data_IF_134085382728
#
_entry.id   IF_134085382728
#
_cell.length_a   1.000
_cell.length_b   1.000
_cell.length_c   1.000
_cell.angle_alpha   90.00
_cell.angle_beta   90.00
_cell.angle_gamma   90.00
#
_symmetry.space_group_name_H-M   'P 1'
#
loop_
_entity.id
_entity.type
_entity.pdbx_description
1 polymer ?
#
# COMPACT_ATOMS: atom_id res chain seq x y z
N UNK A 1 -36.23 8.74 13.92
CA UNK A 1 -34.72 9.43 14.50
C UNK A 1 -33.93 8.14 13.82
N UNK A 2 -33.98 6.39 14.80
CA UNK A 2 -33.11 5.24 14.18
C UNK A 2 -33.14 5.19 13.02
N UNK A 3 -34.15 5.59 11.22
CA UNK A 3 -33.59 5.44 10.13
C UNK A 3 -32.43 6.36 9.67
N UNK A 4 -32.43 7.61 10.19
CA UNK A 4 -31.60 8.51 9.85
C UNK A 4 -30.12 8.24 9.80
N UNK A 5 -29.95 7.70 11.06
CA UNK A 5 -28.99 7.53 11.69
C UNK A 5 -27.98 6.34 10.83
N UNK A 6 -29.19 4.92 10.31
CA UNK A 6 -28.02 3.70 9.55
C UNK A 6 -27.55 4.52 8.08
N UNK A 7 -28.20 5.40 7.27
CA UNK A 7 -28.20 5.67 6.26
C UNK A 7 -27.02 6.69 6.44
N UNK A 8 -26.66 7.60 7.38
CA UNK A 8 -25.41 8.29 7.78
C UNK A 8 -24.29 7.53 8.30
N UNK A 9 -24.19 5.79 8.53
CA UNK A 9 -23.56 4.91 8.61
C UNK A 9 -23.05 4.38 7.47
N UNK A 10 -24.31 3.81 6.46
CA UNK A 10 -24.01 3.69 5.30
C UNK A 10 -22.60 4.56 4.84
N UNK A 11 -23.17 5.69 4.73
CA UNK A 11 -22.55 6.81 4.26
C UNK A 11 -20.86 6.77 4.40
N UNK A 12 -20.61 6.51 6.01
CA UNK A 12 -19.55 6.73 6.60
C UNK A 12 -19.20 5.41 5.90
N UNK A 13 -19.46 4.00 6.30
CA UNK A 13 -18.75 3.17 5.56
C UNK A 13 -18.53 2.78 4.50
N UNK A 14 -19.22 3.44 3.17
CA UNK A 14 -19.21 4.05 2.21
C UNK A 14 -18.16 5.00 1.84
N UNK A 15 -17.30 6.09 2.54
CA UNK A 15 -16.58 6.85 2.76
C UNK A 15 -14.89 5.95 2.74
N UNK A 16 -14.98 5.33 4.21
CA UNK A 16 -14.11 4.59 4.41
C UNK A 16 -13.82 3.45 3.65
N UNK A 17 -14.26 2.82 2.78
CA UNK A 17 -14.28 2.00 1.75
C UNK A 17 -13.19 2.21 0.65
N UNK A 18 -13.54 4.02 0.32
CA UNK A 18 -13.22 4.34 -0.59
C UNK A 18 -11.94 5.50 -0.49
N UNK A 19 -11.61 5.64 0.81
CA UNK A 19 -10.36 6.50 1.00
C UNK A 19 -9.55 5.72 1.14
N UNK A 20 -8.26 5.89 0.79
CA UNK A 20 -6.81 5.39 0.77
C UNK A 20 -5.63 5.70 1.69
N UNK A 21 -5.26 5.30 2.53
CA UNK A 21 -3.87 5.79 3.70
C UNK A 21 -3.12 6.66 2.75
N UNK A 22 -1.77 7.09 3.87
CA UNK A 22 -0.56 7.38 3.52
C UNK A 22 0.01 6.34 2.34
N UNK A 23 0.09 4.86 2.76
CA UNK A 23 0.29 3.94 2.03
C UNK A 23 -0.26 3.19 0.91
N UNK A 24 -1.29 4.24 0.81
CA UNK A 24 -1.90 4.39 -1.07
C UNK A 24 -3.20 3.01 -0.95
N UNK A 25 -3.18 2.06 0.45
CA UNK A 25 -3.87 1.27 0.82
C UNK A 25 -5.22 1.62 1.21
N UNK A 26 -6.68 1.16 0.37
CA UNK A 26 -7.47 1.71 1.51
C UNK A 26 -8.04 0.64 2.49
N UNK A 27 -9.26 0.76 3.40
CA UNK A 27 -9.42 0.15 4.79
C UNK A 27 -10.12 -0.91 3.52
N UNK A 28 -11.07 -1.16 2.47
CA UNK A 28 -11.65 -1.93 1.51
C UNK A 28 -10.89 -2.97 1.19
N UNK A 29 -9.56 -2.74 0.63
CA UNK A 29 -8.86 -3.43 0.44
C UNK A 29 -8.19 -4.77 1.82
N UNK A 30 -7.92 -3.94 2.65
CA UNK A 30 -8.04 -4.89 4.18
C UNK A 30 -8.94 -5.63 4.14
N UNK A 31 -10.12 -5.51 4.21
CA UNK A 31 -11.38 -6.02 4.55
C UNK A 31 -11.56 -7.33 3.64
N UNK A 32 -11.09 -6.95 2.16
CA UNK A 32 -11.37 -7.66 1.23
C UNK A 32 -10.17 -9.28 1.30
N UNK A 33 -9.50 -8.56 1.87
CA UNK A 33 -7.90 -9.51 1.72
C UNK A 33 -7.76 -9.93 3.14
N UNK A 34 -8.52 -9.59 3.77
CA UNK A 34 -8.73 -10.54 4.96
C UNK A 34 -10.04 -11.43 4.76
N UNK A 35 -10.96 -11.31 3.71
CA UNK A 35 -12.16 -12.45 3.76
C UNK A 35 -10.76 -13.26 2.81
N UNK A 36 -9.99 -13.52 2.17
CA UNK A 36 -9.45 -13.98 1.05
C UNK A 36 -10.01 -13.58 -0.54
N UNK A 37 -10.39 -12.60 -0.45
CA UNK A 37 -10.87 -11.89 -1.78
C UNK A 37 -10.33 -11.16 -2.04
N UNK A 38 -9.77 -11.31 -3.29
CA UNK A 38 -8.70 -10.66 -4.36
C UNK A 38 -9.04 -9.21 -4.27
N UNK A 39 -8.97 -7.84 -3.83
CA UNK A 39 -9.51 -6.23 -4.01
C UNK A 39 -9.36 -6.06 -5.30
N UNK A 40 -8.44 -6.45 -6.12
CA UNK A 40 -9.46 -6.70 -8.16
C UNK A 40 -9.86 -7.75 -8.81
N UNK A 41 -10.58 -7.29 -9.74
CA UNK A 41 -11.36 -8.27 -10.09
C UNK A 41 -10.16 -8.72 -11.70
N UNK A 42 -9.79 -9.86 -11.95
CA UNK A 42 -9.12 -10.41 -13.09
C UNK A 42 -7.66 -10.09 -12.85
N UNK A 43 -6.55 -10.20 -13.79
CA UNK A 43 -5.25 -10.12 -13.71
C UNK A 43 -5.31 -8.72 -15.01
N UNK A 44 -6.21 -8.39 -15.32
CA UNK A 44 -5.71 -7.29 -16.19
C UNK A 44 -7.19 -6.70 -16.35
N UNK A 45 -7.97 -6.57 -15.50
CA UNK A 45 -9.01 -5.63 -15.10
C UNK A 45 -8.74 -4.64 -14.20
N UNK A 46 -9.14 -3.79 -14.82
CA UNK A 46 -9.05 -2.40 -13.71
C UNK A 46 -10.34 -1.94 -12.56
N UNK A 47 -10.88 -3.16 -12.03
CA UNK A 47 -12.11 -3.20 -11.44
C UNK A 47 -11.70 -3.73 -10.02
N UNK A 48 -11.79 -2.44 -9.39
CA UNK A 48 -11.18 -2.53 -7.92
C UNK A 48 -12.73 -2.71 -6.79
N UNK A 49 -12.59 -3.98 -6.60
CA UNK A 49 -14.03 -4.47 -5.56
C UNK A 49 -14.58 -3.43 -4.73
N UNK A 50 -13.79 -3.11 -3.82
CA UNK A 50 -13.85 -1.94 -2.58
C UNK A 50 -14.53 -0.46 -3.10
N UNK A 51 -13.95 -0.12 -4.23
CA UNK A 51 -14.44 1.02 -4.85
C UNK A 51 -15.70 0.98 -5.12
N UNK A 52 -15.93 -0.24 -5.93
CA UNK A 52 -17.08 -0.17 -6.43
C UNK A 52 -18.54 -0.15 -5.43
N UNK A 53 -18.08 -1.06 -4.49
CA UNK A 53 -18.83 -1.72 -3.51
C UNK A 53 -18.91 0.06 -2.67
N UNK A 54 -18.04 0.56 -2.00
CA UNK A 54 -17.93 1.24 -2.09
C UNK A 54 -18.74 3.27 -2.11
N UNK A 55 -18.67 2.85 -3.56
CA UNK A 55 -19.55 4.02 -4.61
C UNK A 55 -21.03 3.86 -4.50
N UNK A 56 -21.56 2.46 -4.01
CA UNK A 56 -22.97 1.65 -4.31
C UNK A 56 -23.34 2.17 -2.81
N UNK A 57 -22.42 1.68 -1.33
CA UNK A 57 -22.94 2.17 -0.53
C UNK A 57 -22.80 4.07 -0.18
N UNK A 58 -21.58 4.49 -0.81
CA UNK A 58 -22.28 6.46 -0.75
C UNK A 58 -23.34 6.74 -0.92
N UNK A 59 -23.89 6.35 -2.58
CA UNK A 59 -24.77 6.37 -2.99
C UNK A 59 -26.12 6.13 -2.11
N UNK A 60 -25.87 5.22 -1.85
CA UNK A 60 -27.41 4.84 -1.29
C UNK A 60 -27.58 5.07 0.62
N UNK A 61 -25.98 5.98 0.96
CA UNK A 61 -26.34 6.36 2.17
C UNK A 61 -26.38 7.63 2.31
N UNK A 62 -25.65 8.58 0.64
CA UNK A 62 -26.31 10.02 0.62
C UNK A 62 -27.87 10.55 0.05
N UNK A 63 -28.23 9.68 -0.97
CA UNK A 63 -29.99 9.29 -1.20
C UNK A 63 -30.54 9.03 0.09
N UNK A 64 -30.25 8.43 1.10
CA UNK A 64 -31.12 8.32 2.16
C UNK A 64 -30.94 9.13 2.72
N UNK A 65 -30.13 9.73 3.17
CA UNK A 65 -29.87 10.66 4.69
C UNK A 65 -30.43 12.31 4.16
N UNK A 66 -30.21 12.64 2.81
CA UNK A 66 -30.80 13.47 2.00
C UNK A 66 -32.28 13.23 2.02
N UNK A 67 -32.67 12.17 1.47
CA UNK A 67 -34.06 12.28 1.80
C UNK A 67 -34.77 12.36 3.23
N UNK A 68 -34.30 12.40 3.81
CA UNK A 68 -34.80 12.12 5.73
C UNK A 68 -34.33 13.70 6.12
N UNK A 69 -33.39 14.21 5.63
CA UNK A 69 -32.64 15.61 6.73
C UNK A 69 -32.72 16.67 5.53
N UNK A 70 -32.91 16.40 4.35
CA UNK A 70 -33.74 18.04 3.70
C UNK A 70 -34.37 18.74 3.97
N UNK A 71 -35.88 17.89 4.70
CA UNK A 71 -36.75 19.18 4.71
C UNK A 71 -36.32 20.06 6.29
N UNK A 72 -35.32 19.81 7.38
CA UNK A 72 -34.89 20.41 8.19
C UNK A 72 -33.56 20.74 7.83
N UNK A 73 -32.75 20.75 6.83
CA UNK A 73 -31.78 21.15 6.51
C UNK A 73 -31.12 21.06 5.05
N UNK A 74 -31.75 22.29 4.49
CA UNK A 74 -32.23 22.30 3.24
C UNK A 74 -30.65 22.21 2.08
N UNK A 75 -29.60 22.39 2.87
CA UNK A 75 -28.31 22.47 2.25
C UNK A 75 -27.40 21.23 2.85
N UNK A 76 -28.39 19.99 3.25
CA UNK A 76 -27.86 18.89 3.66
C UNK A 76 -26.90 18.07 2.80
N UNK A 77 -27.09 18.21 1.26
CA UNK A 77 -26.46 17.42 0.53
C UNK A 77 -24.60 18.23 -0.18
N UNK A 78 -25.12 19.46 -0.17
CA UNK A 78 -23.90 20.28 -0.55
C UNK A 78 -22.93 20.31 0.97
N UNK A 79 -23.24 20.11 1.86
CA UNK A 79 -22.47 19.65 3.17
C UNK A 79 -22.32 18.29 3.73
N UNK A 80 -22.66 17.39 2.83
CA UNK A 80 -21.88 15.83 2.75
C UNK A 80 -21.02 16.00 1.87
N UNK A 81 -21.48 16.28 0.62
CA UNK A 81 -20.27 16.57 -0.73
C UNK A 81 -18.73 16.75 -0.03
N UNK A 82 -19.18 18.40 0.53
CA UNK A 82 -17.54 19.08 1.43
C UNK A 82 -17.23 18.05 1.98
N UNK A 83 -17.84 17.63 2.94
CA UNK A 83 -17.66 16.61 4.05
C UNK A 83 -16.82 15.42 3.43
N UNK A 84 -17.32 14.33 2.73
CA UNK A 84 -16.61 14.06 1.57
C UNK A 84 -15.06 14.43 1.20
N UNK A 85 -15.15 15.09 0.23
CA UNK A 85 -13.98 15.90 -0.13
C UNK A 85 -12.97 16.24 1.01
N UNK A 86 -13.60 16.86 1.89
CA UNK A 86 -12.23 17.20 3.17
C UNK A 86 -11.91 15.56 3.77
N UNK A 87 -12.88 14.86 4.02
CA UNK A 87 -12.38 14.01 4.58
C UNK A 87 -10.72 12.85 3.99
N UNK A 88 -11.61 12.71 2.25
CA UNK A 88 -10.95 12.00 1.41
C UNK A 88 -9.53 13.26 1.52
N UNK A 89 -9.31 13.97 1.44
CA UNK A 89 -8.10 14.97 1.37
C UNK A 89 -6.93 15.15 3.00
N UNK A 90 -8.07 14.88 4.12
CA UNK A 90 -7.06 15.22 5.27
C UNK A 90 -6.92 13.75 6.09
N UNK A 91 -7.96 12.28 5.20
CA UNK A 91 -6.94 11.41 6.20
C UNK A 91 -5.49 10.70 5.43
N UNK A 92 -5.31 10.98 4.30
CA UNK A 92 -4.25 10.34 4.54
C UNK A 92 -2.85 11.07 5.37
N UNK A 93 -2.95 12.26 5.26
CA UNK A 93 -2.27 12.71 6.37
C UNK A 93 -2.77 12.88 7.43
N UNK A 94 -3.55 12.41 8.11
CA UNK A 94 -4.14 12.08 9.40
C UNK A 94 -3.76 10.83 9.53
N UNK A 95 -3.41 9.71 8.44
CA UNK A 95 -3.32 8.58 8.85
C UNK A 95 -1.50 8.26 8.88
N UNK A 96 -1.05 9.07 8.17
CA UNK A 96 0.25 9.24 8.34
C UNK A 96 0.67 9.14 10.13
N UNK A 97 0.47 10.48 10.21
CA UNK A 97 0.73 10.77 11.41
C UNK A 97 0.35 10.09 12.52
N UNK A 98 -1.25 9.44 12.70
CA UNK A 98 -1.24 8.39 13.64
C UNK A 98 -0.30 7.26 13.74
N UNK A 99 0.30 6.91 12.44
CA UNK A 99 1.39 5.70 12.15
C UNK A 99 2.26 5.95 12.59
N UNK A 100 2.73 7.41 13.15
CA UNK A 100 3.97 7.67 13.52
C UNK A 100 4.05 7.93 14.98
N UNK A 101 2.59 8.24 15.50
CA UNK A 101 2.81 7.55 17.21
C UNK A 101 2.18 6.50 17.55
N UNK A 102 1.52 5.87 17.18
CA UNK A 102 1.02 4.21 16.91
C UNK A 102 2.27 3.54 16.94
N UNK A 103 3.40 4.15 16.10
CA UNK A 103 4.41 3.20 15.88
C UNK A 103 5.46 3.60 16.57
N UNK A 104 5.13 4.97 17.12
CA UNK A 104 6.56 5.33 18.15
C UNK A 104 7.86 4.64 18.39
N UNK A 105 7.86 3.83 19.73
CA UNK A 105 8.28 2.69 19.80
C UNK A 105 8.15 1.44 19.62
N UNK A 106 7.82 1.42 18.08
CA UNK A 106 8.13 -0.13 17.15
C UNK A 106 10.20 -0.30 17.35
N UNK A 107 9.97 -1.24 17.22
CA UNK A 107 11.56 -1.93 16.26
C UNK A 107 11.59 -2.91 15.58
N UNK A 108 12.73 -3.01 14.61
CA UNK A 108 12.75 -4.44 13.50
C UNK A 108 12.19 -3.75 12.61
N UNK A 109 11.33 -4.87 11.86
CA UNK A 109 10.68 -5.22 10.79
C UNK A 109 9.26 -4.16 11.21
N UNK A 110 9.04 -3.97 12.06
CA UNK A 110 7.64 -3.38 12.41
C UNK A 110 7.59 -2.36 12.38
N UNK A 111 8.84 -1.76 12.76
CA UNK A 111 9.11 -0.13 12.65
C UNK A 111 8.97 0.66 11.23
N UNK A 112 9.38 0.02 10.39
CA UNK A 112 9.23 0.68 8.81
C UNK A 112 8.16 -0.52 8.21
N UNK A 113 7.75 0.98 7.14
CA UNK A 113 6.63 0.53 6.15
C UNK A 113 7.54 1.09 5.08
N UNK A 114 6.15 0.69 3.73
CA UNK A 114 7.21 1.04 2.65
C UNK A 114 6.42 1.22 1.51
N UNK A 115 6.35 2.48 0.85
CA UNK A 115 5.17 2.74 -0.36
C UNK A 115 5.65 2.67 -1.61
N UNK A 116 4.98 1.33 -1.78
CA UNK A 116 5.19 0.41 -2.84
C UNK A 116 4.44 1.56 -4.47
N UNK A 117 3.63 2.04 -4.19
CA UNK A 117 3.05 2.89 -5.32
C UNK A 117 4.16 4.12 -5.90
N UNK A 118 5.09 4.34 -5.11
CA UNK A 118 5.96 5.42 -5.25
C UNK A 118 7.95 4.67 -5.68
N UNK A 119 7.40 3.62 -6.18
CA UNK A 119 8.57 3.16 -5.91
C UNK A 119 8.84 2.89 -7.58
N UNK A 120 9.75 3.22 -8.07
CA UNK A 120 10.40 3.33 -9.67
C UNK A 120 11.89 2.40 -9.88
N UNK A 121 11.83 1.48 -10.82
CA UNK A 121 13.42 0.92 -10.93
C UNK A 121 13.85 1.06 -12.73
N UNK A 122 14.62 1.46 -12.89
CA UNK A 122 15.76 1.60 -14.21
C UNK A 122 16.54 0.71 -14.43
N UNK A 123 16.52 -0.93 -15.36
CA UNK A 123 17.31 -1.76 -15.34
C UNK A 123 17.69 -2.05 -16.48
N UNK A 124 19.18 -2.32 -16.42
CA UNK A 124 20.02 -2.24 -17.64
C UNK A 124 20.42 -3.79 -17.57
N UNK A 125 20.57 -4.44 -18.69
CA UNK A 125 21.56 -5.42 -18.99
C UNK A 125 22.56 -4.90 -19.92
N UNK A 126 24.00 -5.68 -19.35
CA UNK A 126 25.30 -5.99 -20.54
C UNK A 126 25.56 -7.10 -20.40
N UNK A 127 26.29 -7.68 -21.12
CA UNK A 127 26.59 -9.17 -21.55
C UNK A 127 27.40 -9.58 -19.60
N UNK A 128 26.32 -10.68 -18.90
CA UNK A 128 26.91 -11.54 -18.15
C UNK A 128 26.54 -10.51 -16.48
N UNK A 129 25.93 -9.17 -17.03
CA UNK A 129 25.85 -7.93 -15.70
C UNK A 129 24.23 -7.61 -15.92
N UNK A 130 23.32 -7.54 -14.93
CA UNK A 130 22.27 -6.72 -14.76
C UNK A 130 22.39 -5.42 -13.55
N UNK A 131 22.22 -4.43 -14.00
CA UNK A 131 22.20 -2.89 -12.91
C UNK A 131 21.04 -2.75 -12.67
N UNK A 132 20.31 -2.06 -11.57
CA UNK A 132 19.24 -2.08 -11.25
C UNK A 132 19.25 -0.38 -10.13
N UNK A 133 19.00 0.52 -10.80
CA UNK A 133 18.94 1.62 -10.05
C UNK A 133 17.81 2.01 -9.87
N UNK A 134 17.07 1.94 -8.71
CA UNK A 134 15.99 1.86 -7.68
C UNK A 134 15.80 3.21 -7.07
N UNK A 135 14.26 3.76 -7.20
CA UNK A 135 13.79 5.22 -5.89
C UNK A 135 13.19 4.46 -4.74
N UNK A 136 13.12 4.45 -3.91
CA UNK A 136 12.00 3.83 -2.86
C UNK A 136 11.50 4.99 -1.89
N UNK A 137 10.20 4.90 -1.83
CA UNK A 137 10.32 5.99 -0.55
C UNK A 137 9.70 4.86 1.05
N UNK A 138 10.42 5.14 2.21
CA UNK A 138 10.31 4.33 3.04
C UNK A 138 9.39 5.46 4.53
N UNK A 139 8.82 4.93 5.23
CA UNK A 139 8.60 5.36 6.34
C UNK A 139 9.21 4.91 7.14
N UNK A 140 9.89 5.29 8.45
CA UNK A 140 10.70 4.51 9.70
C UNK A 140 9.88 5.40 10.85
N UNK A 141 9.12 4.89 11.26
CA UNK A 141 8.26 5.08 12.67
C UNK A 141 9.23 4.94 14.08
N UNK A 142 10.21 4.16 13.85
CA UNK A 142 11.11 4.07 15.02
C UNK A 142 12.40 4.40 15.09
N UNK A 143 13.86 3.69 15.90
CA UNK A 143 14.73 4.73 16.01
C UNK A 143 15.82 3.92 15.38
N UNK A 144 15.59 3.02 14.14
CA UNK A 144 16.00 2.55 13.27
C UNK A 144 17.12 3.30 12.60
N UNK A 145 18.53 3.05 12.34
CA UNK A 145 19.25 3.81 11.04
C UNK A 145 19.65 3.62 9.82
N UNK A 146 19.47 2.07 9.79
CA UNK A 146 20.10 1.38 8.67
C UNK A 146 19.02 0.48 8.50
N UNK A 147 18.60 0.25 6.97
CA UNK A 147 18.18 -1.35 6.85
C UNK A 147 18.85 -1.76 5.59
N UNK A 148 18.59 -3.33 5.70
CA UNK A 148 18.85 -4.27 4.06
C UNK A 148 17.91 -4.31 3.58
N UNK A 149 17.96 -3.63 2.11
CA UNK A 149 16.77 -4.32 1.41
C UNK A 149 17.19 -5.01 0.22
N UNK A 150 16.04 -5.60 -0.69
CA UNK A 150 16.49 -6.48 -2.09
C UNK A 150 15.05 -6.01 -2.34
N UNK A 151 15.63 -5.61 -3.91
CA UNK A 151 14.57 -5.79 -5.08
C UNK A 151 13.88 -6.87 -5.22
N UNK A 152 12.18 -7.14 -5.61
CA UNK A 152 11.62 -8.28 -6.32
C UNK A 152 10.77 -7.71 -6.99
N UNK A 153 11.29 -8.07 -8.24
CA UNK A 153 10.78 -8.41 -9.99
C UNK A 153 9.97 -9.75 -9.79
N UNK A 154 8.62 -9.60 -10.05
CA UNK A 154 7.94 -10.44 -10.66
C UNK A 154 7.59 -10.64 -12.08
N UNK A 155 7.98 -9.64 -13.02
CA UNK A 155 8.47 -10.45 -14.79
C UNK A 155 9.19 -10.61 -15.43
N UNK A 156 10.23 -10.36 -16.77
CA UNK A 156 11.06 -10.92 -17.22
C UNK A 156 12.28 -10.72 -15.87
N UNK A 157 12.51 -9.69 -15.56
CA UNK A 157 13.26 -9.59 -14.57
C UNK A 157 13.59 -10.62 -12.83
N UNK A 158 12.23 -10.94 -12.89
CA UNK A 158 12.00 -12.10 -11.54
C UNK A 158 13.11 -13.16 -11.44
N UNK A 159 13.78 -13.81 -12.18
CA UNK A 159 14.64 -15.01 -12.24
C UNK A 159 15.94 -13.83 -11.87
N UNK A 160 16.58 -12.63 -12.44
CA UNK A 160 17.68 -11.84 -11.77
C UNK A 160 17.92 -11.96 -10.33
N UNK A 161 18.19 -12.50 -9.60
CA UNK A 161 18.91 -12.26 -8.08
C UNK A 161 19.66 -11.06 -7.94
N UNK A 162 18.99 -10.14 -7.48
CA UNK A 162 19.81 -8.75 -7.12
C UNK A 162 20.41 -9.25 -5.35
N UNK A 163 21.67 -8.38 -5.79
CA UNK A 163 22.73 -8.55 -4.50
C UNK A 163 21.80 -7.49 -3.13
N UNK A 164 21.26 -7.70 -2.20
CA UNK A 164 21.17 -7.00 -1.30
C UNK A 164 22.18 -5.72 -0.70
N UNK A 165 21.29 -4.56 -0.83
CA UNK A 165 22.25 -3.31 -0.47
C UNK A 165 21.63 -3.11 1.28
N UNK A 166 22.12 -2.92 1.82
CA UNK A 166 22.30 -1.84 3.03
C UNK A 166 22.46 -0.40 2.82
N UNK A 167 21.13 0.10 3.29
CA UNK A 167 20.88 1.55 3.11
C UNK A 167 20.75 2.55 4.70
N UNK A 168 21.19 3.76 4.71
CA UNK A 168 21.10 4.32 5.58
C UNK A 168 19.57 4.91 5.95
N UNK A 169 19.02 5.19 6.73
CA UNK A 169 17.65 5.92 6.78
C UNK A 169 17.57 6.57 8.11
N UNK A 170 16.50 7.84 8.18
CA UNK A 170 16.48 8.48 9.43
C UNK A 170 15.57 8.18 10.41
N UNK A 171 15.69 8.11 11.43
CA UNK A 171 14.45 7.83 12.52
C UNK A 171 13.35 8.56 12.54
N UNK A 172 12.20 8.23 13.28
CA UNK A 172 10.86 9.00 12.98
C UNK A 172 10.54 9.79 11.92
N UNK A 173 11.02 8.90 10.65
CA UNK A 173 10.94 10.29 9.35
C UNK A 173 10.51 9.42 8.45
N UNK A 174 10.00 10.00 6.73
CA UNK A 174 9.66 9.57 5.95
C UNK A 174 11.12 10.09 4.92
N UNK A 175 11.20 8.95 4.45
CA UNK A 175 12.78 9.39 3.42
C UNK A 175 12.41 8.44 2.45
N UNK A 176 12.64 9.61 0.84
CA UNK A 176 13.23 9.01 -0.49
C UNK A 176 14.30 8.72 -0.57
N UNK A 177 14.72 7.36 -1.14
CA UNK A 177 16.44 6.95 -1.12
C UNK A 177 16.54 6.31 -2.97
N UNK A 178 17.62 6.38 -3.21
CA UNK A 178 17.73 6.01 -4.50
C UNK A 178 19.20 5.09 -4.28
N UNK A 179 18.80 3.52 -3.94
CA UNK A 179 19.80 2.44 -4.09
C UNK A 179 19.96 1.90 -5.41
N UNK A 180 21.45 1.25 -6.20
CA UNK A 180 22.20 0.17 -7.27
C UNK A 180 22.21 -1.03 -6.36
N UNK A 181 21.73 -2.21 -7.37
CA UNK A 181 21.55 -3.10 -6.93
C UNK A 181 22.21 -3.99 -8.40
N UNK A 182 23.25 -4.79 -7.81
CA UNK A 182 24.02 -5.81 -9.15
C UNK A 182 23.22 -7.10 -9.24
N UNK A 183 23.25 -7.57 -9.99
CA UNK A 183 22.81 -9.42 -10.29
C UNK A 183 23.77 -9.84 -11.03
N UNK A 184 24.43 -11.00 -10.23
CA UNK A 184 25.83 -11.12 -11.05
C UNK A 184 25.14 -12.98 -11.10
N UNK A 185 26.18 -13.17 -12.06
CA UNK A 185 26.08 -15.04 -12.22
C UNK A 185 24.93 -15.80 -12.93
N UNK A 186 24.18 -14.98 -13.87
CA UNK A 186 23.39 -15.87 -14.94
C UNK A 186 24.04 -15.48 -16.32
N UNK A 187 23.88 -16.28 -17.18
CA UNK A 187 24.31 -16.39 -18.51
C UNK A 187 23.03 -15.01 -19.36
N UNK A 188 23.33 -13.77 -18.89
CA UNK A 188 22.22 -13.29 -19.71
C UNK A 188 22.62 -12.81 -21.00
N UNK A 189 22.13 -13.91 -21.79
CA UNK A 189 22.36 -13.84 -23.39
C UNK A 189 21.35 -12.33 -24.16
N UNK A 190 21.23 -11.61 -23.32
CA UNK A 190 20.00 -10.36 -23.82
C UNK A 190 20.75 -9.19 -23.63
N UNK A 191 20.77 -8.14 -24.26
CA UNK A 191 21.38 -6.99 -23.58
C UNK A 191 19.97 -6.07 -23.86
N UNK A 192 19.36 -4.72 -22.65
CA UNK A 192 18.41 -4.34 -23.02
C UNK A 192 18.29 -3.55 -21.52
N UNK A 193 17.11 -2.31 -22.07
CA UNK A 193 16.72 -1.71 -20.37
C UNK A 193 15.06 -1.51 -20.29
N UNK A 194 14.92 -1.88 -19.13
CA UNK A 194 13.55 -1.21 -18.69
C UNK A 194 13.16 -0.48 -17.34
N UNK A 195 12.18 -0.10 -17.52
CA UNK A 195 11.46 1.34 -16.71
C UNK A 195 10.51 0.28 -15.65
N UNK A 196 10.34 0.48 -14.43
CA UNK A 196 9.25 -0.38 -13.66
C UNK A 196 9.12 0.48 -12.36
N UNK A 197 7.37 0.36 -12.38
CA UNK A 197 6.78 1.37 -10.96
C UNK A 197 5.85 0.10 -10.52
N UNK A 198 6.25 0.33 -9.30
CA UNK A 198 5.72 -0.27 -8.07
C UNK A 198 6.55 -1.61 -7.51
N UNK A 199 7.63 -1.52 -7.58
CA UNK A 199 8.63 -2.75 -7.52
C UNK A 199 8.23 -3.20 -5.95
N UNK A 200 8.66 -4.59 -5.82
CA UNK A 200 8.71 -5.24 -4.89
C UNK A 200 10.11 -5.01 -4.20
N UNK A 201 9.53 -4.90 -2.74
CA UNK A 201 10.86 -5.62 -2.16
C UNK A 201 10.97 -6.01 -0.55
N UNK A 202 12.44 -6.75 -0.67
CA UNK A 202 12.40 -7.68 0.66
C UNK A 202 13.44 -6.73 1.34
N UNK A 203 12.96 -6.66 2.44
CA UNK A 203 13.71 -5.88 3.89
C UNK A 203 14.07 -6.64 4.77
N UNK A 204 15.39 -6.24 5.15
CA UNK A 204 15.90 -7.09 6.37
C UNK A 204 16.34 -6.24 7.45
N UNK A 205 16.05 -7.04 8.86
CA UNK A 205 16.70 -5.79 9.91
C UNK A 205 16.71 -7.50 10.80
N UNK A 206 17.54 -7.23 11.70
CA UNK A 206 18.48 -8.25 12.93
C UNK A 206 17.68 -9.62 12.16
N UNK A 207 17.87 -10.25 10.84
CA UNK A 207 17.68 -11.54 10.48
C UNK A 207 16.25 -11.99 10.45
N UNK A 208 15.29 -10.87 10.38
CA UNK A 208 14.15 -10.98 10.33
C UNK A 208 13.96 -10.38 8.59
N UNK A 209 13.09 -10.95 7.81
CA UNK A 209 12.64 -10.40 6.51
C UNK A 209 11.16 -10.12 7.05
N UNK A 210 10.86 -9.02 5.61
CA UNK A 210 9.63 -8.89 5.76
C UNK A 210 9.83 -8.10 4.05
N UNK A 211 8.76 -9.06 3.58
CA UNK A 211 8.40 -8.62 2.15
C UNK A 211 7.23 -7.78 1.38
N UNK A 212 7.16 -6.97 0.78
CA UNK A 212 6.33 -5.51 0.15
C UNK A 212 6.69 -6.33 -1.13
N UNK A 213 5.02 -6.62 -1.64
CA UNK A 213 4.71 -7.13 -3.02
C UNK A 213 3.72 -5.84 -3.71
N UNK A 214 3.66 -5.33 -4.44
CA UNK A 214 2.39 -4.86 -5.03
C UNK A 214 1.48 -5.22 -4.90
N UNK A 215 1.21 -6.77 -5.43
CA UNK A 215 0.48 -7.70 -4.76
C UNK A 215 0.46 -8.50 -3.95
N UNK A 216 0.34 -7.87 -2.70
CA UNK A 216 0.04 -8.88 -1.44
C UNK A 216 -1.29 -9.55 -1.36
N UNK A 217 -1.90 -9.42 -2.29
CA UNK A 217 -3.36 -10.13 -2.85
C UNK A 217 -3.16 -11.45 -3.29
N UNK A 218 -1.91 -11.61 -3.79
CA UNK A 218 -2.30 -12.93 -4.56
C UNK A 218 -1.28 -14.35 -3.26
N UNK A 219 -0.37 -14.16 -2.35
CA UNK A 219 -0.14 -15.32 -1.44
C UNK A 219 -1.19 -15.51 -0.27
N UNK A 220 -1.95 -15.86 -0.60
CA UNK A 220 -3.18 -16.82 0.66
C UNK A 220 -2.95 -18.46 0.01
N UNK A 221 -1.32 -18.90 0.48
CA UNK A 221 -1.09 -20.16 0.01
C UNK A 221 0.53 -19.85 0.23
N UNK A 222 1.04 -20.01 1.48
CA UNK A 222 1.26 -20.71 2.01
C UNK A 222 1.26 -20.56 3.83
N UNK A 223 0.16 -21.20 4.78
CA UNK A 223 0.78 -21.22 6.41
C UNK A 223 0.10 -22.43 6.37
N UNK A 224 1.51 -23.43 6.96
CA UNK A 224 1.36 -24.37 7.67
C UNK A 224 1.86 -23.99 9.08
N UNK A 225 0.28 -23.61 10.35
CA UNK A 225 0.53 -25.00 11.30
C UNK A 225 1.08 -24.01 12.41
N UNK A 226 0.35 -23.45 13.17
CA UNK A 226 1.46 -23.44 14.57
C UNK A 226 1.48 -25.07 15.24
N UNK A 227 2.49 -25.09 15.58
CA UNK A 227 2.74 -25.99 16.43
C UNK A 227 3.86 -25.89 17.29
N UNK A 228 3.39 -25.41 18.37
CA UNK A 228 4.23 -25.27 20.22
C UNK A 228 3.55 -26.72 20.53
N UNK A 229 4.81 -27.09 21.11
CA UNK A 229 4.27 -28.45 22.23
C UNK A 229 4.44 -26.96 23.58
#
# INVERSE_FOLDING_TARGET
>A
MKKGLIYIFVLCVGVLMLVRSHLHVSLGDNIFSAAGISPWLGKNTRFHLPVILGFILLLIGMIGTVKIYKPRYPKILSRIIIACVAFMLIFPLASEKLMFVLKHNSNGTHSIDYLVENSECHIKTSDNEAKAKCSFTFYNYGAENSITIQPVFEDRYGDLNFEASTVSIIPHSKVSLTAEFIAEGHEIDWSGSGYFKGVGIEVEMDGVKKRYNKFKYLTIKELPIWTTP
#
